data_IF_435665697342
#
_entry.id   IF_435665697342
#
_cell.length_a   1.000
_cell.length_b   1.000
_cell.length_c   1.000
_cell.angle_alpha   90.00
_cell.angle_beta   90.00
_cell.angle_gamma   90.00
#
_symmetry.space_group_name_H-M   'P 1'
#
loop_
_entity.id
_entity.type
_entity.pdbx_description
1 polymer ?
#
# COMPACT_ATOMS: atom_id res chain seq x y z
N UNK A 1 -45.00 130.99 -13.33
CA UNK A 1 -46.48 131.04 -13.72
C UNK A 1 -47.18 129.75 -14.13
N UNK A 2 -48.61 129.66 -13.73
CA UNK A 2 -49.27 128.54 -13.79
C UNK A 2 -49.00 127.35 -14.39
N UNK A 3 -49.06 126.51 -13.68
CA UNK A 3 -50.62 125.47 -13.36
C UNK A 3 -50.91 124.94 -14.46
N UNK A 4 -51.16 123.84 -14.90
CA UNK A 4 -52.65 122.86 -15.12
C UNK A 4 -52.15 121.86 -15.53
N UNK A 5 -52.39 120.38 -14.92
CA UNK A 5 -53.30 120.00 -14.62
C UNK A 5 -53.62 118.60 -15.86
N UNK A 6 -53.45 117.48 -15.73
CA UNK A 6 -54.50 115.96 -15.56
C UNK A 6 -55.16 115.84 -17.18
N UNK A 7 -55.30 114.16 -16.93
CA UNK A 7 -55.98 113.35 -17.56
C UNK A 7 -55.41 112.39 -18.47
N UNK A 8 -54.96 111.09 -17.52
CA UNK A 8 -54.54 109.78 -18.29
C UNK A 8 -55.67 109.49 -19.47
N UNK A 9 -55.44 108.53 -20.55
CA UNK A 9 -55.93 107.21 -20.64
C UNK A 9 -55.42 106.37 -21.08
N UNK A 10 -55.49 105.24 -20.53
CA UNK A 10 -55.61 103.53 -21.28
C UNK A 10 -55.37 103.17 -22.43
N UNK A 11 -54.63 102.59 -23.11
CA UNK A 11 -55.10 101.74 -24.14
C UNK A 11 -54.51 100.57 -24.08
N UNK A 12 -55.86 99.09 -23.47
CA UNK A 12 -56.25 98.58 -23.91
C UNK A 12 -55.20 97.16 -24.60
N UNK A 13 -54.39 96.53 -24.15
CA UNK A 13 -54.63 95.25 -24.70
C UNK A 13 -54.94 94.15 -25.09
N UNK A 14 -54.91 93.97 -26.37
CA UNK A 14 -55.92 91.84 -26.92
C UNK A 14 -55.01 90.93 -27.00
N UNK A 15 -55.90 89.97 -25.63
CA UNK A 15 -54.99 88.89 -25.45
C UNK A 15 -56.22 87.80 -26.57
N UNK A 16 -54.77 86.67 -26.84
CA UNK A 16 -55.42 85.46 -27.64
C UNK A 16 -55.44 85.53 -29.18
N UNK A 17 -54.91 84.87 -29.80
CA UNK A 17 -55.79 83.35 -30.64
C UNK A 17 -54.71 82.78 -31.19
N UNK A 18 -54.46 81.28 -31.05
CA UNK A 18 -53.64 80.01 -31.80
C UNK A 18 -53.68 80.14 -33.03
N UNK A 19 -52.43 80.60 -33.62
CA UNK A 19 -51.74 80.01 -34.88
C UNK A 19 -50.90 78.41 -34.67
N UNK A 20 -51.58 77.58 -35.09
CA UNK A 20 -51.41 76.50 -35.16
C UNK A 20 -50.47 76.32 -36.08
N UNK A 21 -49.22 76.48 -36.21
CA UNK A 21 -48.14 76.12 -37.20
C UNK A 21 -47.32 75.01 -36.28
N UNK A 22 -47.35 73.30 -37.24
CA UNK A 22 -46.83 72.35 -37.10
C UNK A 22 -45.62 72.12 -36.42
N UNK A 23 -45.88 70.94 -35.37
CA UNK A 23 -44.21 70.62 -34.88
C UNK A 23 -43.84 69.79 -35.56
N UNK A 24 -42.39 70.18 -35.34
CA UNK A 24 -41.34 69.91 -36.18
C UNK A 24 -41.45 67.95 -35.77
N UNK A 25 -42.11 67.08 -37.00
CA UNK A 25 -41.69 65.45 -36.41
C UNK A 25 -40.98 65.25 -36.34
N UNK A 26 -40.62 64.95 -34.99
CA UNK A 26 -39.40 64.13 -34.02
C UNK A 26 -39.36 62.87 -34.92
N UNK A 27 -38.59 62.79 -35.84
CA UNK A 27 -38.12 60.77 -36.24
C UNK A 27 -37.30 61.06 -35.60
N UNK A 28 -38.50 59.90 -34.85
CA UNK A 28 -37.52 58.97 -33.64
C UNK A 28 -36.97 58.36 -35.08
N UNK A 29 -35.87 58.63 -35.56
CA UNK A 29 -34.99 57.35 -36.58
C UNK A 29 -33.87 56.88 -35.10
N UNK A 30 -34.67 55.70 -34.56
CA UNK A 30 -34.06 54.40 -34.04
C UNK A 30 -32.40 53.86 -35.08
N UNK A 31 -31.75 55.27 -34.83
CA UNK A 31 -30.32 54.48 -35.22
C UNK A 31 -29.75 53.78 -34.08
N UNK A 32 -30.81 52.76 -33.61
CA UNK A 32 -30.17 51.95 -32.49
C UNK A 32 -29.24 50.91 -32.74
N UNK A 33 -28.64 50.95 -34.48
CA UNK A 33 -27.86 49.60 -34.88
C UNK A 33 -26.36 49.83 -35.55
N UNK A 34 -25.99 50.88 -34.43
CA UNK A 34 -24.46 51.14 -34.43
C UNK A 34 -23.76 50.74 -32.93
N UNK A 35 -23.57 49.89 -33.03
CA UNK A 35 -22.90 48.36 -33.24
C UNK A 35 -22.93 47.55 -32.18
N UNK A 36 -24.16 46.47 -32.04
CA UNK A 36 -24.46 45.26 -30.93
C UNK A 36 -23.19 44.86 -30.86
N UNK A 37 -22.14 44.50 -31.93
CA UNK A 37 -21.13 43.99 -32.24
C UNK A 37 -19.67 44.38 -31.28
N UNK A 38 -19.48 45.56 -31.20
CA UNK A 38 -18.36 45.84 -30.52
C UNK A 38 -18.29 45.63 -29.05
N UNK A 39 -19.86 46.07 -28.26
CA UNK A 39 -20.08 45.68 -27.28
C UNK A 39 -20.56 44.42 -26.55
N UNK A 40 -20.94 42.87 -27.85
CA UNK A 40 -20.46 41.63 -27.22
C UNK A 40 -18.74 41.54 -27.23
N UNK A 41 -18.27 42.04 -28.38
CA UNK A 41 -16.82 41.63 -28.30
C UNK A 41 -16.04 41.82 -26.93
N UNK A 42 -16.13 43.42 -26.70
CA UNK A 42 -16.07 43.83 -25.34
C UNK A 42 -16.38 42.86 -23.76
N UNK A 43 -17.57 42.58 -23.89
CA UNK A 43 -18.43 41.75 -23.15
C UNK A 43 -17.61 40.01 -22.99
N UNK A 44 -16.84 39.91 -24.06
CA UNK A 44 -16.66 38.44 -24.62
C UNK A 44 -14.89 37.99 -24.04
N UNK A 45 -14.30 39.25 -24.51
CA UNK A 45 -13.42 39.56 -23.66
C UNK A 45 -13.61 39.20 -22.39
N UNK A 46 -13.63 40.23 -21.66
CA UNK A 46 -13.77 40.33 -20.23
C UNK A 46 -13.93 39.20 -19.81
N UNK A 47 -15.58 38.29 -20.30
CA UNK A 47 -15.51 37.47 -19.57
C UNK A 47 -14.26 36.21 -19.61
N UNK A 48 -13.52 35.82 -20.25
CA UNK A 48 -12.32 35.59 -21.10
C UNK A 48 -11.20 35.84 -20.09
N UNK A 49 -11.39 37.39 -19.98
CA UNK A 49 -10.11 37.52 -18.89
C UNK A 49 -10.31 37.13 -17.15
N UNK A 50 -11.56 37.18 -17.34
CA UNK A 50 -11.83 36.69 -15.94
C UNK A 50 -11.60 35.07 -15.54
N UNK A 51 -12.02 34.83 -16.82
CA UNK A 51 -11.96 32.98 -16.63
C UNK A 51 -10.35 32.44 -16.69
N UNK A 52 -9.66 33.01 -17.28
CA UNK A 52 -7.98 33.21 -17.31
C UNK A 52 -7.56 33.51 -15.50
N UNK A 53 -7.94 33.94 -15.13
CA UNK A 53 -7.50 34.92 -14.09
C UNK A 53 -7.77 33.61 -13.24
N UNK A 54 -9.10 33.19 -12.93
CA UNK A 54 -9.41 32.30 -11.72
C UNK A 54 -8.89 31.09 -12.05
N UNK A 55 -8.72 30.67 -13.67
CA UNK A 55 -8.33 29.27 -13.93
C UNK A 55 -6.14 29.63 -13.58
N UNK A 56 -5.98 30.29 -13.58
CA UNK A 56 -4.51 30.87 -13.32
C UNK A 56 -4.72 30.58 -12.24
N UNK A 57 -4.74 31.38 -11.18
CA UNK A 57 -5.09 30.82 -9.94
C UNK A 57 -5.44 29.60 -9.12
N UNK A 58 -6.22 28.82 -9.79
CA UNK A 58 -6.20 27.57 -9.42
C UNK A 58 -5.38 26.74 -10.15
N UNK A 59 -4.41 26.63 -11.25
CA UNK A 59 -3.59 26.13 -11.66
C UNK A 59 -2.31 26.39 -10.44
N UNK A 60 -2.33 27.52 -10.05
CA UNK A 60 -1.19 27.88 -9.33
C UNK A 60 -0.91 27.21 -7.76
N UNK A 61 -2.39 27.20 -7.63
CA UNK A 61 -2.63 26.30 -6.31
C UNK A 61 -2.24 25.05 -6.06
N UNK A 62 -2.67 24.22 -7.41
CA UNK A 62 -2.21 23.05 -7.68
C UNK A 62 -0.46 22.67 -7.83
N UNK A 63 -0.13 23.70 -8.16
CA UNK A 63 1.40 23.63 -8.52
C UNK A 63 1.92 23.55 -6.74
N UNK A 64 1.70 25.24 -6.46
CA UNK A 64 2.25 24.86 -5.10
C UNK A 64 1.94 24.12 -4.15
N UNK A 65 1.18 23.06 -3.96
CA UNK A 65 1.31 21.77 -3.50
C UNK A 65 2.09 20.89 -3.81
N UNK A 66 1.96 20.58 -5.22
CA UNK A 66 2.72 19.96 -5.38
C UNK A 66 4.35 19.88 -5.65
N UNK A 67 4.92 20.55 -5.42
CA UNK A 67 6.07 21.35 -4.81
C UNK A 67 6.31 21.19 -3.60
N UNK A 68 5.19 21.43 -2.44
CA UNK A 68 5.53 21.41 -1.18
C UNK A 68 5.42 19.76 -0.77
N UNK A 69 4.52 19.14 -1.55
CA UNK A 69 4.87 17.58 -1.65
C UNK A 69 6.07 16.94 -1.60
N UNK A 70 6.48 17.16 -3.21
CA UNK A 70 8.13 16.79 -2.99
C UNK A 70 8.66 17.65 -2.59
N UNK A 71 9.16 18.71 -1.91
CA UNK A 71 9.50 19.24 -0.49
C UNK A 71 10.05 18.51 0.18
N UNK A 72 8.86 18.13 1.17
CA UNK A 72 8.42 17.21 2.42
C UNK A 72 8.58 15.94 1.70
N UNK A 73 8.74 15.49 0.80
CA UNK A 73 9.25 13.55 0.32
C UNK A 73 10.74 14.24 0.62
N UNK A 74 11.42 14.81 0.23
CA UNK A 74 12.69 15.13 -0.11
C UNK A 74 13.36 15.18 1.17
N UNK A 75 12.83 16.35 1.81
CA UNK A 75 13.36 16.70 3.25
C UNK A 75 13.19 15.03 4.00
N UNK A 76 11.74 14.25 4.11
CA UNK A 76 11.97 13.26 4.71
C UNK A 76 12.29 12.10 4.10
N UNK A 77 13.46 11.67 3.01
CA UNK A 77 14.60 10.66 2.35
C UNK A 77 15.76 11.22 3.42
N UNK A 78 15.65 12.44 2.86
CA UNK A 78 16.86 13.02 3.85
C UNK A 78 17.75 12.85 5.18
N UNK A 79 16.23 12.91 5.54
CA UNK A 79 16.14 12.55 7.15
C UNK A 79 16.21 11.09 7.25
N UNK A 80 15.67 10.09 6.94
CA UNK A 80 15.68 8.78 6.37
C UNK A 80 17.23 8.56 6.41
N UNK A 81 18.07 8.98 5.58
CA UNK A 81 19.20 8.64 5.02
C UNK A 81 20.09 9.18 6.34
N UNK A 82 20.29 10.66 6.44
CA UNK A 82 21.07 11.09 7.83
C UNK A 82 20.56 9.94 8.93
N UNK A 83 19.69 9.66 9.52
CA UNK A 83 19.38 8.54 10.29
C UNK A 83 20.47 7.14 10.10
N UNK A 84 19.70 6.97 8.65
CA UNK A 84 20.48 5.48 8.43
C UNK A 84 22.00 5.64 8.34
N UNK A 85 22.37 6.92 7.70
CA UNK A 85 24.07 6.81 8.32
C UNK A 85 24.32 7.55 9.44
N UNK A 86 23.84 7.74 10.62
CA UNK A 86 24.16 7.62 11.80
C UNK A 86 24.28 6.42 12.34
N UNK A 87 23.64 5.13 12.16
CA UNK A 87 23.39 4.29 12.70
C UNK A 87 24.86 3.22 12.24
N UNK A 88 25.04 3.69 10.92
CA UNK A 88 25.82 2.63 10.22
C UNK A 88 27.10 3.08 10.65
N UNK A 89 27.49 4.55 10.92
CA UNK A 89 28.61 5.05 11.90
C UNK A 89 29.00 4.80 12.85
N UNK A 90 27.54 4.34 13.36
CA UNK A 90 27.62 4.25 15.28
C UNK A 90 28.56 2.50 15.07
N UNK A 91 27.72 2.01 14.20
CA UNK A 91 28.08 0.55 14.09
C UNK A 91 29.92 0.42 13.42
N UNK A 92 30.25 1.46 12.95
CA UNK A 92 31.78 0.98 12.37
C UNK A 92 32.57 2.01 13.39
N UNK A 93 32.32 2.35 14.26
CA UNK A 93 32.82 3.07 15.96
C UNK A 93 33.13 1.83 16.61
N UNK A 94 31.64 0.95 16.66
CA UNK A 94 31.41 -0.20 17.26
C UNK A 94 31.57 -1.37 16.60
N UNK A 95 32.60 -1.75 16.73
CA UNK A 95 33.15 -3.04 16.15
C UNK A 95 32.12 -4.32 16.85
N UNK A 96 32.06 -4.57 17.93
CA UNK A 96 30.64 -5.01 18.95
C UNK A 96 29.51 -5.08 18.42
N UNK A 97 29.42 -4.06 18.28
CA UNK A 97 27.90 -3.79 17.63
C UNK A 97 27.46 -3.84 16.11
N UNK A 98 28.73 -4.36 15.26
CA UNK A 98 28.67 -4.74 13.61
C UNK A 98 28.18 -6.59 14.15
N UNK A 99 28.22 -7.26 15.33
CA UNK A 99 27.60 -8.36 15.50
C UNK A 99 26.38 -8.89 16.26
N UNK A 100 26.03 -7.05 16.74
CA UNK A 100 24.87 -6.70 17.13
C UNK A 100 23.64 -7.67 16.09
N UNK A 101 22.86 -8.10 17.13
CA UNK A 101 21.54 -8.98 16.47
C UNK A 101 20.89 -7.88 15.54
N UNK A 102 20.66 -7.15 15.78
CA UNK A 102 19.64 -6.27 15.37
C UNK A 102 20.38 -5.04 13.67
N UNK A 103 21.54 -5.32 13.63
CA UNK A 103 22.66 -4.95 12.71
C UNK A 103 22.58 -6.34 11.63
N UNK A 104 22.60 -7.45 11.97
CA UNK A 104 22.90 -8.91 11.39
C UNK A 104 21.35 -8.96 10.52
N UNK A 105 19.87 -8.67 11.59
CA UNK A 105 18.54 -9.12 10.91
C UNK A 105 18.59 -8.09 9.87
N UNK A 106 18.34 -6.74 9.81
CA UNK A 106 18.67 -5.71 9.11
C UNK A 106 19.32 -5.71 7.68
N UNK A 107 21.15 -6.34 7.81
CA UNK A 107 21.26 -6.29 7.13
C UNK A 107 20.84 -7.78 6.07
N UNK A 108 20.35 -8.83 6.54
CA UNK A 108 19.50 -9.93 5.99
C UNK A 108 18.71 -9.44 5.34
N UNK A 109 17.67 -7.96 5.83
CA UNK A 109 16.21 -7.75 5.34
C UNK A 109 16.94 -6.76 4.35
N UNK A 110 17.66 -6.25 4.22
CA UNK A 110 18.41 -5.32 3.17
C UNK A 110 18.80 -6.36 1.86
N UNK A 111 19.32 -7.46 2.09
CA UNK A 111 20.13 -8.36 1.19
C UNK A 111 18.99 -9.35 0.75
N UNK A 112 17.92 -9.45 1.34
CA UNK A 112 17.14 -10.40 0.43
C UNK A 112 15.99 -9.50 0.11
N UNK A 113 16.37 -8.37 -0.33
CA UNK A 113 15.91 -7.45 -1.35
C UNK A 113 16.62 -8.20 -3.07
N UNK A 114 17.37 -8.28 -2.77
CA UNK A 114 18.13 -9.20 -3.79
C UNK A 114 17.99 -10.51 -4.25
N UNK A 115 17.16 -10.65 -5.74
CA UNK A 115 16.97 -11.42 -6.35
C UNK A 115 17.52 -12.69 -6.63
N UNK A 116 19.12 -12.89 -6.66
CA UNK A 116 20.41 -13.39 -6.69
C UNK A 116 20.97 -14.16 -5.14
N UNK A 117 20.91 -13.28 -4.45
CA UNK A 117 20.72 -13.97 -2.64
C UNK A 117 19.63 -14.76 -2.16
N UNK A 118 18.51 -13.82 -2.23
CA UNK A 118 17.23 -14.46 -1.80
C UNK A 118 17.40 -15.53 -2.37
N UNK A 119 16.96 -15.97 -3.80
CA UNK A 119 16.91 -17.01 -4.78
C UNK A 119 17.90 -18.52 -3.72
N UNK A 120 19.37 -18.38 -3.59
CA UNK A 120 19.87 -19.23 -2.77
C UNK A 120 20.24 -19.32 -1.61
N UNK A 121 19.36 -18.08 -0.86
CA UNK A 121 19.06 -18.79 0.58
C UNK A 121 17.50 -19.83 0.53
N UNK A 122 16.71 -19.01 -0.32
CA UNK A 122 15.10 -19.65 -0.32
C UNK A 122 15.64 -21.48 -0.42
N UNK A 123 16.20 -21.47 -1.65
CA UNK A 123 16.72 -22.48 -2.03
C UNK A 123 17.24 -23.56 -0.91
N UNK A 124 18.35 -23.11 -0.26
CA UNK A 124 19.04 -23.59 0.83
C UNK A 124 17.67 -23.72 1.64
N UNK A 125 17.72 -22.83 2.30
CA UNK A 125 16.01 -23.10 3.52
C UNK A 125 15.72 -24.63 2.77
N UNK A 126 15.17 -24.67 1.87
CA UNK A 126 14.22 -25.53 1.57
C UNK A 126 14.75 -26.92 1.25
N UNK A 127 16.04 -27.53 0.75
CA UNK A 127 16.74 -28.41 0.75
C UNK A 127 17.32 -29.01 2.58
N UNK A 128 17.66 -27.83 3.20
CA UNK A 128 17.87 -28.00 4.57
C UNK A 128 16.69 -28.51 5.12
N UNK A 129 15.24 -27.62 5.01
CA UNK A 129 14.01 -28.16 5.56
C UNK A 129 13.44 -29.50 5.46
N UNK A 130 13.36 -29.91 3.62
CA UNK A 130 13.27 -31.57 3.39
C UNK A 130 14.04 -32.44 4.24
N UNK A 131 15.78 -32.23 4.48
CA UNK A 131 16.23 -32.95 4.85
C UNK A 131 16.28 -33.31 6.49
N UNK A 132 16.14 -32.21 6.85
CA UNK A 132 16.29 -32.34 8.45
C UNK A 132 14.62 -32.70 9.33
N UNK A 133 13.31 -31.96 8.40
CA UNK A 133 12.41 -32.59 9.45
C UNK A 133 12.08 -33.97 8.62
N UNK A 134 12.33 -34.38 7.33
CA UNK A 134 12.11 -35.40 6.65
C UNK A 134 12.82 -36.67 7.56
N UNK A 135 14.13 -36.77 7.99
CA UNK A 135 14.94 -37.11 9.00
C UNK A 135 14.24 -37.26 10.73
N UNK A 136 14.23 -36.19 10.54
CA UNK A 136 13.16 -36.10 12.22
C UNK A 136 11.91 -37.22 12.04
N UNK A 137 10.88 -36.91 10.97
CA UNK A 137 9.94 -37.46 10.79
C UNK A 137 9.88 -39.05 10.70
N UNK A 138 10.83 -39.61 10.26
CA UNK A 138 11.11 -41.19 10.23
C UNK A 138 11.43 -41.38 11.16
N UNK A 139 12.19 -40.73 12.05
CA UNK A 139 13.37 -41.34 13.16
C UNK A 139 11.95 -41.43 14.25
N UNK A 140 10.82 -40.42 14.29
CA UNK A 140 9.96 -40.43 15.42
C UNK A 140 8.99 -41.70 15.30
N UNK A 141 8.74 -41.82 13.59
CA UNK A 141 7.31 -42.71 13.04
C UNK A 141 8.68 -44.30 13.58
N UNK A 142 10.18 -44.69 13.21
CA UNK A 142 10.20 -45.28 13.94
C UNK A 142 10.23 -46.14 15.70
N UNK A 143 10.78 -44.85 15.84
CA UNK A 143 10.86 -44.86 17.40
C UNK A 143 9.11 -45.52 18.16
N UNK A 144 7.96 -44.84 17.80
CA UNK A 144 7.01 -45.09 17.67
C UNK A 144 5.84 -46.76 17.49
N UNK A 145 7.01 -46.68 16.38
CA UNK A 145 6.33 -48.23 15.76
C UNK A 145 6.82 -49.32 16.84
N UNK A 146 8.19 -49.23 17.71
CA UNK A 146 9.00 -49.59 18.82
C UNK A 146 7.95 -50.48 19.98
N UNK A 147 7.19 -49.21 20.11
CA UNK A 147 6.29 -49.67 21.68
C UNK A 147 5.27 -49.63 21.21
N UNK A 148 4.24 -50.57 20.95
CA UNK A 148 2.84 -50.99 20.95
C UNK A 148 1.80 -50.51 20.72
N UNK A 149 2.03 -49.57 21.52
CA UNK A 149 1.11 -48.12 22.00
C UNK A 149 0.72 -46.84 20.69
N UNK A 150 0.03 -47.58 19.28
CA UNK A 150 0.00 -46.03 18.60
C UNK A 150 -0.59 -44.89 18.96
N UNK A 151 0.46 -44.30 19.70
CA UNK A 151 -0.15 -43.23 20.62
C UNK A 151 -1.00 -42.16 19.53
N UNK A 152 -2.23 -42.06 20.00
CA UNK A 152 -3.48 -41.37 19.42
C UNK A 152 -2.91 -39.50 19.67
N UNK A 153 -1.76 -39.03 20.33
CA UNK A 153 -1.56 -38.23 20.51
C UNK A 153 -0.43 -37.71 19.89
N UNK A 154 -0.40 -36.54 18.75
CA UNK A 154 0.96 -36.70 17.46
C UNK A 154 2.19 -36.40 18.26
N UNK A 155 2.83 -36.51 17.28
CA UNK A 155 3.99 -36.38 17.45
C UNK A 155 4.73 -34.65 17.53
N UNK A 156 5.53 -34.52 18.33
CA UNK A 156 5.86 -33.43 19.10
C UNK A 156 7.44 -33.33 17.81
N UNK A 157 7.53 -32.44 17.10
CA UNK A 157 8.82 -32.38 15.94
C UNK A 157 9.36 -31.07 16.58
N UNK A 158 10.68 -30.94 17.11
CA UNK A 158 11.36 -30.03 17.85
C UNK A 158 12.79 -29.76 16.88
N UNK A 159 13.23 -29.45 15.94
CA UNK A 159 14.15 -29.34 15.18
C UNK A 159 14.90 -27.99 14.47
N UNK A 160 16.00 -27.66 14.77
CA UNK A 160 16.80 -26.54 14.56
C UNK A 160 17.93 -26.42 13.64
N UNK A 161 17.88 -26.18 12.21
CA UNK A 161 18.85 -26.01 11.76
C UNK A 161 19.42 -24.39 10.89
N UNK A 162 20.53 -24.83 10.77
CA UNK A 162 21.47 -23.29 10.30
C UNK A 162 21.60 -23.00 8.69
N UNK A 163 20.91 -21.59 8.18
CA UNK A 163 21.39 -21.38 7.28
C UNK A 163 22.64 -20.57 7.09
N UNK A 164 23.71 -21.13 6.05
CA UNK A 164 24.63 -20.75 5.77
C UNK A 164 25.29 -20.15 4.64
N UNK A 165 26.11 -19.07 4.93
CA UNK A 165 26.66 -18.29 3.44
C UNK A 165 27.64 -18.53 3.21
N UNK A 166 28.05 -18.53 1.95
CA UNK A 166 29.68 -18.90 1.71
C UNK A 166 30.43 -17.12 1.16
N UNK A 167 31.11 -16.58 2.55
CA UNK A 167 31.50 -15.33 1.39
C UNK A 167 33.08 -15.74 0.88
N UNK A 168 34.02 -15.17 -0.08
CA UNK A 168 34.92 -15.18 -0.74
C UNK A 168 35.51 -13.90 -0.55
N UNK A 169 36.62 -14.30 0.67
CA UNK A 169 37.49 -13.48 1.41
C UNK A 169 38.59 -13.53 1.11
N UNK A 170 39.44 -12.72 0.42
CA UNK A 170 40.87 -13.00 0.30
C UNK A 170 41.52 -14.30 -0.39
N UNK A 171 40.11 -14.85 -1.18
CA UNK A 171 40.57 -16.49 -1.79
C UNK A 171 40.75 -17.62 -0.91
N UNK A 172 39.85 -17.48 -0.12
CA UNK A 172 39.36 -18.20 1.16
C UNK A 172 37.84 -18.29 1.06
N UNK A 173 37.35 -19.06 1.08
CA UNK A 173 35.93 -19.71 0.81
C UNK A 173 35.73 -19.39 2.72
N UNK A 174 34.82 -18.47 3.32
CA UNK A 174 34.67 -18.74 4.17
C UNK A 174 33.05 -19.17 5.11
N UNK A 175 33.01 -19.99 5.76
CA UNK A 175 31.26 -20.17 5.69
C UNK A 175 30.86 -19.84 7.26
N UNK A 176 30.07 -18.86 7.35
CA UNK A 176 29.20 -18.49 7.89
C UNK A 176 27.75 -18.14 7.99
N UNK A 177 27.29 -18.76 9.90
CA UNK A 177 26.16 -18.91 10.01
C UNK A 177 25.31 -17.48 9.49
N UNK A 178 24.12 -17.31 9.01
CA UNK A 178 23.44 -16.37 8.52
C UNK A 178 22.35 -15.95 10.13
N UNK A 179 21.41 -17.27 9.78
CA UNK A 179 20.61 -17.30 10.90
C UNK A 179 20.32 -18.67 10.84
N UNK A 180 19.40 -19.05 11.95
CA UNK A 180 19.17 -20.73 12.24
C UNK A 180 17.22 -20.89 12.13
N UNK A 181 16.98 -21.58 12.07
CA UNK A 181 15.61 -22.20 11.90
C UNK A 181 14.97 -22.85 12.71
N UNK A 182 14.15 -22.80 13.94
CA UNK A 182 14.05 -23.47 14.34
C UNK A 182 12.04 -23.96 14.24
N UNK A 183 11.90 -25.31 13.95
CA UNK A 183 10.43 -25.34 13.52
C UNK A 183 10.40 -26.60 14.58
N UNK A 184 8.41 -25.76 15.18
CA UNK A 184 7.82 -26.53 16.46
C UNK A 184 6.59 -26.92 16.28
N UNK A 185 6.47 -28.24 15.84
CA UNK A 185 5.24 -28.62 15.24
C UNK A 185 4.54 -29.67 16.14
N UNK A 186 3.67 -29.74 15.83
CA UNK A 186 2.66 -30.91 16.38
C UNK A 186 2.16 -31.73 15.46
N UNK A 187 2.55 -33.07 14.84
CA UNK A 187 2.14 -33.84 13.59
C UNK A 187 0.99 -35.27 13.86
N UNK A 188 -0.03 -34.83 13.64
CA UNK A 188 -1.38 -35.66 13.77
C UNK A 188 -0.74 -37.09 12.80
N UNK A 189 -0.86 -37.87 12.96
CA UNK A 189 -0.42 -39.45 12.59
C UNK A 189 -1.52 -39.52 11.17
N UNK A 190 -2.26 -39.00 11.09
CA UNK A 190 -3.36 -39.25 9.87
C UNK A 190 -2.84 -38.77 8.81
N UNK A 191 -1.95 -37.41 9.04
CA UNK A 191 -0.93 -37.00 7.58
C UNK A 191 0.31 -37.31 6.65
N UNK A 192 0.09 -36.95 5.59
CA UNK A 192 1.10 -37.46 4.92
C UNK A 192 2.48 -36.87 5.30
N UNK A 193 3.47 -37.11 5.37
CA UNK A 193 4.74 -36.72 5.88
C UNK A 193 5.13 -35.99 5.07
N UNK A 194 4.95 -36.50 3.48
CA UNK A 194 5.64 -35.40 1.50
C UNK A 194 4.55 -33.97 2.06
N UNK A 195 3.23 -34.27 2.32
CA UNK A 195 2.37 -32.68 2.24
C UNK A 195 2.82 -31.59 3.49
N UNK A 196 3.27 -32.58 4.80
CA UNK A 196 3.81 -31.41 6.20
C UNK A 196 4.82 -31.00 5.14
N UNK A 197 5.83 -31.58 4.72
CA UNK A 197 7.31 -30.64 4.55
C UNK A 197 6.96 -29.87 3.65
N UNK A 198 6.17 -29.85 2.00
CA UNK A 198 6.11 -28.97 1.18
C UNK A 198 5.08 -27.78 1.51
N UNK A 199 4.20 -27.93 3.08
CA UNK A 199 3.38 -27.12 3.83
C UNK A 199 4.80 -25.90 4.12
N UNK A 200 5.14 -26.89 4.98
CA UNK A 200 6.47 -26.31 5.81
C UNK A 200 7.22 -25.35 4.74
N UNK A 201 7.62 -25.47 3.82
CA UNK A 201 8.51 -25.10 2.89
C UNK A 201 8.10 -23.94 2.31
N UNK A 202 6.50 -23.97 1.60
CA UNK A 202 6.00 -23.01 1.70
C UNK A 202 5.80 -21.98 2.62
N UNK A 203 5.59 -22.36 3.84
CA UNK A 203 6.01 -20.73 4.86
C UNK A 203 6.97 -20.20 4.96
N UNK A 204 7.98 -20.89 5.02
CA UNK A 204 9.63 -20.61 4.87
C UNK A 204 9.60 -19.56 3.75
N UNK A 205 9.83 -20.16 2.47
CA UNK A 205 9.74 -19.61 0.84
C UNK A 205 8.82 -18.09 1.16
N UNK A 206 7.38 -18.22 1.59
CA UNK A 206 6.56 -17.00 1.53
C UNK A 206 7.00 -15.77 2.49
N UNK A 207 7.35 -16.56 4.03
CA UNK A 207 8.07 -15.51 5.30
C UNK A 207 9.56 -14.63 4.49
N UNK A 208 10.11 -15.68 3.90
CA UNK A 208 11.47 -14.89 3.07
C UNK A 208 11.18 -14.02 2.09
N UNK A 209 9.79 -13.71 1.08
CA UNK A 209 9.52 -13.50 -0.05
C UNK A 209 9.58 -12.04 0.57
N UNK A 210 9.91 -11.53 -0.39
CA UNK A 210 10.04 -9.56 -0.53
C UNK A 210 8.45 -9.49 0.30
N UNK A 211 8.09 -8.58 0.78
CA UNK A 211 6.31 -8.22 1.38
C UNK A 211 5.49 -7.53 -0.33
N UNK A 212 6.43 -6.99 -1.34
CA UNK A 212 5.99 -7.15 -2.53
C UNK A 212 4.72 -8.14 -3.42
N UNK A 213 5.85 -9.30 -3.19
CA UNK A 213 5.33 -10.74 -3.57
C UNK A 213 4.52 -11.03 -2.62
N UNK A 214 4.64 -10.97 -1.30
CA UNK A 214 3.37 -11.46 -0.44
C UNK A 214 1.66 -10.89 -0.15
N UNK A 215 1.91 -8.98 -0.95
CA UNK A 215 0.23 -8.86 -1.37
C UNK A 215 -0.13 -9.21 -2.83
N UNK A 216 1.45 -9.11 -3.57
CA UNK A 216 0.26 -10.11 -4.85
C UNK A 216 -0.10 -11.83 -4.87
N UNK A 217 0.56 -12.79 -4.57
CA UNK A 217 0.00 -13.87 -3.71
C UNK A 217 -1.35 -13.96 -3.16
N UNK A 218 -1.98 -12.73 -2.37
CA UNK A 218 -3.02 -12.47 -1.29
C UNK A 218 -4.02 -11.95 -2.67
N UNK A 219 -3.56 -10.80 -3.71
CA UNK A 219 -4.42 -10.51 -4.81
C UNK A 219 -5.22 -11.14 -5.48
N UNK A 220 -5.32 -12.36 -4.88
CA UNK A 220 -6.21 -13.30 -5.90
C UNK A 220 -7.61 -12.41 -5.69
N UNK A 221 -7.72 -11.14 -4.88
CA UNK A 221 -9.07 -10.38 -4.86
C UNK A 221 -8.80 -8.92 -4.47
N UNK A 222 -9.04 -8.29 -4.59
CA UNK A 222 -8.72 -6.93 -4.40
C UNK A 222 -7.90 -5.72 -3.47
N UNK A 223 -7.13 -4.92 -4.16
CA UNK A 223 -6.80 -3.55 -4.27
C UNK A 223 -6.08 -3.51 -2.64
N UNK A 224 -5.08 -3.03 -2.35
CA UNK A 224 -4.28 -1.87 -1.77
C UNK A 224 -4.71 -1.65 -0.19
N UNK A 225 -4.14 -2.16 0.76
CA UNK A 225 -3.94 -2.14 2.10
C UNK A 225 -2.62 -2.15 2.49
N UNK A 226 -1.51 -0.94 2.88
CA UNK A 226 -0.29 -0.81 3.30
C UNK A 226 -0.41 -1.36 5.13
N UNK A 227 -0.74 -3.06 5.14
CA UNK A 227 -0.74 -4.13 6.16
C UNK A 227 -0.78 -5.30 5.83
N UNK A 228 0.17 -5.65 4.61
CA UNK A 228 0.27 -7.54 4.58
C UNK A 228 0.92 -8.33 5.56
N UNK A 229 0.81 -7.54 7.32
CA UNK A 229 1.34 -7.68 8.18
C UNK A 229 0.43 -9.31 8.74
N UNK A 230 -0.40 -9.69 8.57
CA UNK A 230 -1.31 -10.81 9.07
C UNK A 230 -1.61 -11.86 8.10
N UNK A 231 -0.59 -12.09 7.78
CA UNK A 231 -0.20 -13.61 7.01
C UNK A 231 -0.14 -14.25 7.78
N UNK A 232 -1.15 -15.29 8.03
CA UNK A 232 -1.19 -16.58 9.28
C UNK A 232 -0.93 -18.17 8.49
N UNK A 233 0.16 -18.24 8.19
CA UNK A 233 0.21 -19.87 7.84
C UNK A 233 -0.57 -20.80 8.06
N UNK A 234 -0.66 -21.72 7.28
CA UNK A 234 -1.80 -23.09 8.23
C UNK A 234 -0.80 -24.08 7.39
N UNK A 235 -0.42 -25.29 8.83
CA UNK A 235 0.26 -26.25 8.20
C UNK A 235 -0.70 -27.12 9.00
N UNK A 236 -1.13 -28.20 8.45
CA UNK A 236 -2.47 -29.72 8.62
C UNK A 236 -3.81 -29.22 9.25
N UNK A 237 -3.81 -27.54 8.71
CA UNK A 237 -4.87 -26.95 9.11
C UNK A 237 -5.17 -26.05 10.49
N UNK A 238 -4.08 -26.27 10.97
CA UNK A 238 -3.41 -25.39 12.25
C UNK A 238 -2.74 -23.99 12.08
N UNK A 239 -3.38 -23.07 12.54
CA UNK A 239 -2.52 -21.85 12.61
C UNK A 239 -1.29 -21.73 12.92
N UNK A 240 -0.33 -21.31 11.98
CA UNK A 240 1.35 -21.71 12.47
C UNK A 240 1.71 -19.92 12.69
N UNK A 241 2.50 -19.59 13.46
CA UNK A 241 3.15 -18.33 13.65
C UNK A 241 4.38 -18.65 13.33
N UNK A 242 5.51 -17.77 12.88
CA UNK A 242 6.66 -17.21 12.12
C UNK A 242 6.90 -15.97 12.71
N UNK A 243 8.05 -16.07 13.49
CA UNK A 243 8.35 -15.05 13.94
C UNK A 243 10.29 -15.04 14.54
N UNK A 244 10.60 -14.03 14.25
CA UNK A 244 12.54 -14.06 14.58
C UNK A 244 12.31 -13.88 16.05
N UNK A 245 12.86 -14.79 16.59
CA UNK A 245 13.06 -14.74 17.82
C UNK A 245 14.22 -13.65 18.50
N UNK A 246 13.70 -12.67 19.21
CA UNK A 246 14.74 -11.77 19.33
C UNK A 246 15.51 -11.84 20.94
N UNK A 247 14.83 -13.29 21.50
CA UNK A 247 15.73 -13.42 22.69
C UNK A 247 17.30 -14.37 22.76
N UNK A 248 17.64 -14.98 21.33
CA UNK A 248 18.89 -15.83 20.76
C UNK A 248 19.92 -14.61 20.47
N UNK A 249 21.27 -15.04 21.48
CA UNK A 249 22.05 -14.63 21.05
C UNK A 249 22.98 -15.49 20.86
N UNK A 250 24.13 -15.35 19.06
CA UNK A 250 24.54 -13.98 18.81
C UNK A 250 23.67 -13.95 17.17
N UNK A 251 23.27 -15.54 16.99
CA UNK A 251 22.90 -15.83 15.71
C UNK A 251 21.45 -15.44 15.84
N UNK A 252 20.41 -14.62 14.68
CA UNK A 252 18.90 -14.88 14.72
C UNK A 252 18.21 -16.13 14.61
N UNK A 253 17.20 -16.22 15.07
CA UNK A 253 17.00 -17.27 15.02
C UNK A 253 14.88 -17.31 14.81
N UNK A 254 14.81 -18.06 13.63
CA UNK A 254 13.33 -17.63 12.61
C UNK A 254 12.63 -18.95 13.54
N UNK A 255 11.84 -18.56 14.41
CA UNK A 255 10.86 -19.45 14.86
C UNK A 255 9.37 -20.21 14.50
N UNK A 256 9.54 -21.26 13.59
CA UNK A 256 8.24 -21.62 13.34
C UNK A 256 7.14 -22.16 14.90
N UNK A 257 6.51 -21.85 14.53
CA UNK A 257 5.64 -22.75 15.98
C UNK A 257 3.83 -22.81 15.61
N UNK A 258 3.33 -24.06 15.78
CA UNK A 258 2.25 -24.07 15.78
C UNK A 258 1.56 -24.20 16.64
N UNK A 259 0.37 -23.47 17.15
CA UNK A 259 -0.45 -23.11 18.29
C UNK A 259 -1.22 -24.32 18.74
N UNK A 260 -1.06 -25.23 19.85
CA UNK A 260 -1.38 -26.06 20.57
C UNK A 260 -3.34 -25.84 20.28
N UNK A 261 -3.72 -24.73 20.63
CA UNK A 261 -4.97 -24.04 21.17
C UNK A 261 -6.18 -24.16 19.99
N UNK A 262 -7.22 -25.27 20.27
CA UNK A 262 -8.13 -25.00 19.59
C UNK A 262 -8.68 -24.55 18.52
N UNK A 263 -7.59 -23.60 17.28
CA UNK A 263 -8.43 -22.60 16.43
C UNK A 263 -7.99 -23.83 14.81
N UNK A 264 -8.85 -24.57 15.22
CA UNK A 264 -9.49 -25.54 13.72
C UNK A 264 -10.02 -24.82 12.51
N UNK A 265 -8.87 -24.99 12.04
CA UNK A 265 -10.13 -23.18 10.42
C UNK A 265 -10.61 -24.62 9.71
N UNK A 266 -11.94 -24.81 9.87
CA UNK A 266 -12.68 -26.46 9.10
C UNK A 266 -12.44 -26.21 7.57
N UNK A 267 -12.02 -26.91 7.00
CA UNK A 267 -12.11 -26.45 5.76
C UNK A 267 -13.19 -27.00 5.11
N UNK A 268 -13.91 -25.92 4.61
CA UNK A 268 -15.59 -25.93 4.28
C UNK A 268 -15.08 -26.60 3.11
N UNK A 269 -15.34 -27.66 2.43
CA UNK A 269 -15.18 -28.69 1.22
C UNK A 269 -16.91 -28.17 0.59
N UNK A 270 -16.75 -26.80 -0.59
CA UNK A 270 -17.51 -27.14 -1.51
C UNK A 270 -17.97 -28.33 -2.15
N UNK A 271 -17.79 -29.18 -1.95
CA UNK A 271 -18.26 -30.71 -2.54
C UNK A 271 -19.49 -30.35 -3.87
N UNK A 272 -18.97 -30.93 -4.64
CA UNK A 272 -19.85 -29.98 -6.15
C UNK A 272 -21.49 -31.05 -5.81
N UNK A 273 -22.22 -29.77 -5.88
CA UNK A 273 -23.63 -29.70 -5.88
C UNK A 273 -24.00 -30.15 -6.80
N UNK A 274 -23.49 -30.74 -7.91
CA UNK A 274 -23.75 -30.69 -9.81
C UNK A 274 -24.01 -32.21 -10.53
N UNK A 275 -25.15 -33.04 -9.41
CA UNK A 275 -25.22 -34.59 -10.61
C UNK A 275 -26.03 -35.12 -9.69
N UNK A 276 -27.58 -34.79 -9.77
CA UNK A 276 -28.50 -35.15 -8.95
C UNK A 276 -29.44 -34.66 -9.42
N UNK A 277 -29.51 -35.05 -10.96
CA UNK A 277 -30.86 -34.78 -11.82
C UNK A 277 -30.59 -36.37 -12.99
N UNK A 278 -30.66 -37.56 -12.35
CA UNK A 278 -31.48 -38.38 -12.93
C UNK A 278 -32.20 -39.19 -12.20
N UNK A 279 -33.37 -39.55 -12.16
CA UNK A 279 -34.15 -40.48 -11.97
C UNK A 279 -35.09 -39.66 -12.02
N UNK A 280 -36.76 -40.48 -12.68
CA UNK A 280 -38.15 -40.46 -12.49
C UNK A 280 -38.47 -39.55 -13.79
N UNK A 281 -38.69 -40.20 -14.73
CA UNK A 281 -40.24 -40.46 -15.07
C UNK A 281 -40.52 -42.19 -15.85
N UNK A 282 -41.38 -42.14 -15.40
CA UNK A 282 -41.91 -43.85 -15.54
C UNK A 282 -42.88 -43.97 -16.74
N UNK A 283 -43.68 -45.05 -17.14
CA UNK A 283 -43.94 -45.47 -18.25
C UNK A 283 -43.33 -45.69 -19.56
#
# INVERSE_FOLDING_TARGET
MSSYNSQAQLVVAPNYSSITLALPEIKLTQKLWHSPIWILSSLGLFMTLISLVVYGKWKYKQLKKAIQYEQTKVASLEKRLNTALGTIRQWEENPDLINSRDCNLDYIRMRMQESVFRNVLVNQAKVKVKQFVSTAMRINLSQNAGGGIASKNGFNINETFDVTYNTDSQGKSIRRVLFRIQVKLTKLPTQSTSQTINQIVECVEMFLSPTERRSEWQSGNLKSDRRSDNWLPTIQGHIVTMSWNQKAKPTPLLLLEQHSGDVNVSFRTKVARKYRTFTSRKG
#
